data_IF_928405180092
#
_entry.id   IF_928405180092
#
_cell.length_a   1.000
_cell.length_b   1.000
_cell.length_c   1.000
_cell.angle_alpha   90.00
_cell.angle_beta   90.00
_cell.angle_gamma   90.00
#
_symmetry.space_group_name_H-M   'P 1'
#
loop_
_entity.id
_entity.type
_entity.pdbx_description
1 polymer ?
#
# COMPACT_ATOMS: atom_id res chain seq x y z
N UNK A 1 -73.87 31.01 55.38
CA UNK A 1 -72.58 30.14 55.67
C UNK A 1 -72.37 29.62 53.91
N UNK A 2 -71.55 30.38 52.97
CA UNK A 2 -71.58 29.95 51.70
C UNK A 2 -69.94 29.45 51.71
N UNK A 3 -69.15 28.39 51.38
CA UNK A 3 -68.15 27.67 51.05
C UNK A 3 -67.83 27.86 50.17
N UNK A 4 -66.73 29.04 49.49
CA UNK A 4 -66.08 28.90 47.85
C UNK A 4 -65.31 27.84 47.78
N UNK A 5 -65.43 26.68 46.90
CA UNK A 5 -64.48 26.22 46.60
C UNK A 5 -63.68 26.47 45.99
N UNK A 6 -62.32 27.37 45.67
CA UNK A 6 -61.37 27.21 44.64
C UNK A 6 -60.47 26.34 43.95
N UNK A 7 -60.91 26.11 42.51
CA UNK A 7 -60.38 25.38 42.00
C UNK A 7 -58.91 25.83 41.15
N UNK A 8 -57.95 25.34 41.67
CA UNK A 8 -56.72 25.44 41.37
C UNK A 8 -56.19 24.81 39.72
N UNK A 9 -56.58 25.16 38.79
CA UNK A 9 -56.37 24.59 36.82
C UNK A 9 -54.41 24.60 37.45
N UNK A 10 -53.93 23.29 37.67
CA UNK A 10 -52.79 23.06 37.09
C UNK A 10 -52.34 22.94 35.55
N UNK A 11 -52.06 24.13 34.84
CA UNK A 11 -51.33 24.24 33.44
C UNK A 11 -50.02 23.06 33.57
N UNK A 12 -49.80 22.08 33.04
CA UNK A 12 -48.58 21.27 33.02
C UNK A 12 -48.17 21.45 31.79
N UNK A 13 -47.17 22.59 31.33
CA UNK A 13 -46.32 22.51 30.34
C UNK A 13 -45.61 21.36 29.62
N UNK A 14 -45.84 20.47 29.06
CA UNK A 14 -45.43 19.71 28.37
C UNK A 14 -44.13 20.07 27.53
N UNK A 15 -43.00 20.50 27.48
CA UNK A 15 -41.53 20.51 27.13
C UNK A 15 -41.44 19.36 26.11
N UNK A 16 -42.23 19.20 25.18
CA UNK A 16 -41.66 18.07 24.03
C UNK A 16 -40.07 18.70 23.82
N UNK A 17 -38.61 18.03 24.62
CA UNK A 17 -37.56 17.95 24.01
C UNK A 17 -37.60 16.60 22.73
N UNK A 18 -37.44 17.14 21.70
CA UNK A 18 -37.19 16.59 20.14
C UNK A 18 -36.39 16.47 20.35
N UNK A 19 -35.75 15.36 20.83
CA UNK A 19 -33.98 14.74 20.17
C UNK A 19 -34.01 14.79 19.21
N UNK A 20 -33.37 15.53 18.67
CA UNK A 20 -32.74 15.85 17.14
C UNK A 20 -31.96 14.64 17.25
N UNK A 21 -32.36 13.03 16.55
CA UNK A 21 -31.67 12.21 16.09
C UNK A 21 -30.77 12.56 14.80
N UNK A 22 -29.73 13.37 15.66
CA UNK A 22 -28.39 13.99 14.34
C UNK A 22 -28.17 12.36 13.60
N UNK A 23 -28.28 11.63 13.04
CA UNK A 23 -28.21 10.79 12.44
C UNK A 23 -26.88 11.33 11.28
N UNK A 24 -25.55 10.73 12.22
CA UNK A 24 -24.25 11.25 11.26
C UNK A 24 -24.70 10.07 10.03
N UNK A 25 -25.18 11.05 8.82
CA UNK A 25 -24.73 10.15 7.81
C UNK A 25 -23.00 9.85 7.28
N UNK A 26 -22.51 8.98 8.10
CA UNK A 26 -21.06 8.37 7.54
C UNK A 26 -21.11 8.19 6.13
N UNK A 27 -21.18 9.25 5.20
CA UNK A 27 -20.99 9.16 4.03
C UNK A 27 -19.62 8.47 4.26
N UNK A 28 -18.66 7.93 3.19
CA UNK A 28 -17.30 7.29 3.43
C UNK A 28 -17.08 8.79 2.89
N UNK A 29 -15.74 8.96 2.84
CA UNK A 29 -14.89 10.37 2.66
C UNK A 29 -14.40 9.71 1.38
N UNK A 30 -14.33 10.60 0.28
CA UNK A 30 -14.10 10.23 -0.74
C UNK A 30 -11.58 10.36 -0.76
N UNK A 31 -11.30 9.57 -1.25
CA UNK A 31 -9.77 9.32 -1.20
C UNK A 31 -9.52 11.19 -1.77
N UNK A 32 -8.68 11.92 -0.79
CA UNK A 32 -8.64 13.19 -0.52
C UNK A 32 -7.50 13.49 -1.32
N UNK A 33 -6.82 14.82 -1.79
CA UNK A 33 -5.40 15.31 -2.06
C UNK A 33 -4.79 15.11 -1.04
N UNK A 34 -5.08 15.34 0.56
CA UNK A 34 -3.98 14.96 1.73
C UNK A 34 -3.89 13.75 1.44
N UNK A 35 -4.72 12.71 1.44
CA UNK A 35 -4.87 11.15 1.57
C UNK A 35 -3.22 10.82 0.23
N UNK A 36 -3.58 10.97 -1.03
CA UNK A 36 -2.81 11.08 -1.85
C UNK A 36 -1.37 11.86 -1.79
N UNK A 37 -1.14 12.82 -0.50
CA UNK A 37 0.21 13.05 -0.17
C UNK A 37 0.63 12.34 1.14
N UNK A 38 -0.14 11.94 1.63
CA UNK A 38 0.00 10.69 2.94
C UNK A 38 0.51 9.16 2.31
N UNK A 39 0.09 8.56 1.62
CA UNK A 39 0.19 7.95 0.86
C UNK A 39 1.49 7.82 0.02
N UNK A 40 2.03 8.99 -1.13
CA UNK A 40 3.26 9.53 -1.36
C UNK A 40 4.00 9.34 -0.14
N UNK A 41 3.80 9.87 0.81
CA UNK A 41 5.38 10.19 1.71
C UNK A 41 5.25 8.79 2.30
N UNK A 42 4.58 8.12 2.56
CA UNK A 42 4.56 6.56 3.07
C UNK A 42 6.27 6.07 1.89
N UNK A 43 5.46 6.33 0.51
CA UNK A 43 6.86 5.43 -0.26
C UNK A 43 8.05 6.04 -0.05
N UNK A 44 8.20 7.46 0.31
CA UNK A 44 9.53 7.82 0.54
C UNK A 44 9.75 7.64 1.91
N UNK A 45 9.52 7.60 2.70
CA UNK A 45 9.76 7.05 4.07
C UNK A 45 10.17 5.79 4.04
N UNK A 46 10.00 4.58 3.38
CA UNK A 46 10.07 3.70 2.98
C UNK A 46 11.61 3.29 2.52
N UNK A 47 11.89 4.48 1.62
CA UNK A 47 13.13 4.82 1.19
C UNK A 47 14.11 5.15 2.27
N UNK A 48 13.56 5.98 3.01
CA UNK A 48 14.29 6.71 3.77
C UNK A 48 14.90 5.89 4.89
N UNK A 49 14.11 4.81 5.81
CA UNK A 49 14.17 3.94 7.12
C UNK A 49 15.04 2.89 6.05
N UNK A 50 14.70 2.36 4.82
CA UNK A 50 15.87 1.39 4.47
C UNK A 50 17.49 2.34 4.25
N UNK A 51 17.60 3.39 3.90
CA UNK A 51 18.77 3.98 3.82
C UNK A 51 19.50 4.56 5.15
N UNK A 52 18.33 4.24 6.28
CA UNK A 52 19.31 4.54 8.00
C UNK A 52 19.34 3.11 8.07
N UNK A 53 19.23 1.78 7.53
CA UNK A 53 19.00 0.54 7.93
C UNK A 53 18.21 0.20 9.23
N UNK A 54 16.90 1.10 9.39
CA UNK A 54 16.25 1.12 10.55
C UNK A 54 14.56 0.31 10.11
N UNK A 55 14.90 -1.38 10.27
CA UNK A 55 14.39 -1.71 9.98
C UNK A 55 13.01 -2.14 10.82
N UNK A 56 13.16 -1.57 12.30
CA UNK A 56 12.16 -1.22 13.32
C UNK A 56 11.08 -0.18 12.63
N UNK A 57 11.60 0.77 12.19
CA UNK A 57 10.91 1.92 11.84
C UNK A 57 10.20 2.04 10.64
N UNK A 58 11.08 0.82 9.46
CA UNK A 58 10.59 0.70 8.07
C UNK A 58 9.06 -0.07 8.51
N UNK A 59 9.46 -1.22 9.70
CA UNK A 59 7.98 -1.98 9.63
C UNK A 59 6.94 -1.40 10.72
N UNK A 60 7.00 -0.24 10.85
CA UNK A 60 6.11 0.39 11.89
C UNK A 60 5.34 1.02 10.25
N UNK A 61 5.70 1.43 9.05
CA UNK A 61 4.90 1.34 8.14
C UNK A 61 4.09 0.93 7.60
N UNK A 62 4.19 -1.13 8.50
CA UNK A 62 3.09 -1.77 7.86
C UNK A 62 1.88 -2.05 8.33
N UNK A 63 0.92 -3.03 8.01
CA UNK A 63 -0.26 -3.53 9.00
C UNK A 63 0.32 -4.74 9.66
N UNK A 64 -0.49 -4.87 10.49
CA UNK A 64 0.28 -6.26 11.15
C UNK A 64 0.33 -7.67 10.62
N UNK A 65 -1.21 -7.30 9.73
CA UNK A 65 -1.24 -8.45 8.94
C UNK A 65 -0.31 -8.25 7.17
N UNK A 66 0.18 -7.62 6.95
CA UNK A 66 1.28 -7.92 5.58
C UNK A 66 1.57 -8.59 4.98
N UNK A 67 1.38 -8.78 3.85
CA UNK A 67 2.23 -9.55 2.80
C UNK A 67 3.36 -8.63 1.77
N UNK A 68 4.50 -9.64 2.20
CA UNK A 68 5.92 -9.37 1.12
C UNK A 68 6.22 -10.35 0.24
N UNK A 69 6.16 -9.49 -1.23
CA UNK A 69 6.93 -10.61 -2.15
C UNK A 69 8.38 -9.41 -2.89
N UNK A 70 9.35 -10.61 -1.86
CA UNK A 70 10.68 -9.25 -2.60
C UNK A 70 11.03 -9.57 -3.88
N UNK A 71 12.01 -9.23 -4.38
CA UNK A 71 12.79 -9.01 -5.88
C UNK A 71 13.04 -10.58 -6.64
N UNK A 72 13.59 -11.35 -5.63
CA UNK A 72 13.98 -12.98 -5.48
C UNK A 72 12.17 -13.93 -5.61
N UNK A 73 11.55 -13.29 -5.15
CA UNK A 73 9.97 -14.02 -4.99
C UNK A 73 9.79 -14.66 -3.88
N UNK A 74 10.46 -14.26 -2.63
CA UNK A 74 9.98 -14.37 -1.31
C UNK A 74 9.21 -14.03 -1.04
N UNK A 75 7.95 -14.90 -0.08
CA UNK A 75 6.99 -14.44 0.27
C UNK A 75 6.79 -14.60 1.51
N UNK A 76 6.93 -13.28 2.57
CA UNK A 76 6.14 -12.91 3.61
C UNK A 76 5.43 -12.67 4.22
N UNK A 77 4.89 -13.09 5.08
CA UNK A 77 3.57 -13.18 5.76
C UNK A 77 3.43 -12.93 7.24
N UNK A 78 2.44 -11.15 7.65
CA UNK A 78 2.77 -10.73 8.84
C UNK A 78 4.26 -9.99 9.06
N UNK A 79 3.81 -8.80 9.92
CA UNK A 79 5.11 -8.09 10.41
C UNK A 79 5.96 -8.46 10.94
N UNK A 80 5.93 -9.54 11.78
CA UNK A 80 7.27 -9.46 12.82
C UNK A 80 8.14 -10.96 11.50
N UNK A 81 7.62 -11.42 10.71
CA UNK A 81 7.94 -12.03 9.65
C UNK A 81 9.09 -11.45 9.12
N UNK A 82 7.87 -10.48 8.08
CA UNK A 82 8.63 -9.44 7.33
C UNK A 82 10.07 -8.55 8.06
N UNK A 83 9.59 -8.22 9.08
CA UNK A 83 10.87 -7.68 9.89
C UNK A 83 12.00 -8.50 10.26
N UNK A 84 11.82 -9.58 10.51
CA UNK A 84 13.11 -10.58 10.86
C UNK A 84 13.67 -10.70 9.39
N UNK A 85 13.05 -10.98 8.68
CA UNK A 85 13.79 -11.49 7.27
C UNK A 85 14.42 -10.09 6.66
N UNK A 86 14.52 -8.68 6.75
CA UNK A 86 14.13 -7.78 6.34
C UNK A 86 15.85 -7.77 7.10
N UNK A 87 15.72 -7.22 9.02
CA UNK A 87 16.96 -7.90 9.53
C UNK A 87 18.25 -8.54 9.23
N UNK A 88 17.78 -9.91 8.82
CA UNK A 88 18.79 -11.10 8.04
C UNK A 88 19.64 -9.90 6.87
N UNK A 89 18.69 -9.80 6.23
CA UNK A 89 19.19 -9.64 5.20
C UNK A 89 20.60 -8.17 5.24
N UNK A 90 19.86 -6.90 6.30
CA UNK A 90 20.13 -5.99 6.27
C UNK A 90 21.83 -6.13 7.03
N UNK A 91 21.34 -7.45 8.01
CA UNK A 91 23.33 -7.64 8.69
C UNK A 91 23.90 -7.77 7.66
N UNK A 92 23.28 -8.97 6.19
CA UNK A 92 24.27 -10.08 5.57
C UNK A 92 24.62 -9.00 4.13
N UNK A 93 23.76 -9.16 2.46
CA UNK A 93 23.98 -8.91 1.37
C UNK A 93 23.27 -7.25 1.44
N UNK A 94 22.57 -6.84 2.04
CA UNK A 94 22.10 -5.36 1.55
C UNK A 94 22.45 -4.19 2.93
N UNK A 95 23.84 -4.70 3.93
CA UNK A 95 24.23 -4.07 4.87
C UNK A 95 24.49 -2.45 4.12
N UNK A 96 25.12 -2.65 2.94
CA UNK A 96 25.59 -1.25 2.03
C UNK A 96 24.15 -1.04 1.36
N UNK A 97 23.44 -1.24 0.95
CA UNK A 97 22.93 -1.17 -0.11
C UNK A 97 22.16 0.32 0.27
N UNK A 98 21.67 1.09 -0.76
CA UNK A 98 21.27 2.16 -0.65
C UNK A 98 19.67 2.24 -1.75
N UNK A 99 18.80 2.75 -1.46
CA UNK A 99 17.41 3.59 -2.47
C UNK A 99 17.14 4.70 -2.32
N UNK A 100 16.48 5.10 -3.74
CA UNK A 100 15.73 6.20 -4.00
C UNK A 100 14.57 5.90 -4.76
N UNK A 101 13.46 7.03 -4.76
CA UNK A 101 12.22 6.81 -5.58
C UNK A 101 12.75 7.79 -6.34
N UNK A 102 12.64 7.29 -7.60
CA UNK A 102 12.82 7.84 -8.81
C UNK A 102 11.46 8.77 -9.49
N UNK A 103 10.09 7.98 -9.16
CA UNK A 103 9.16 8.25 -9.49
C UNK A 103 8.16 7.33 -8.84
N UNK A 104 6.90 7.91 -8.26
CA UNK A 104 5.51 7.47 -7.77
C UNK A 104 4.32 7.76 -8.36
N UNK A 105 3.38 6.84 -8.64
CA UNK A 105 1.99 7.26 -9.20
C UNK A 105 1.36 6.58 -7.79
N UNK A 106 -0.03 7.19 -7.57
CA UNK A 106 -0.97 6.72 -6.94
C UNK A 106 -2.43 6.95 -7.18
N UNK A 107 -3.15 5.83 -6.88
CA UNK A 107 -4.28 5.55 -7.24
C UNK A 107 -4.61 4.76 -6.37
N UNK A 108 -6.51 5.62 -6.19
CA UNK A 108 -7.25 5.11 -5.54
C UNK A 108 -8.12 4.13 -5.80
N UNK A 109 -8.38 3.14 -4.97
CA UNK A 109 -9.63 1.78 -5.31
C UNK A 109 -11.26 1.94 -4.56
N UNK A 110 -10.18 2.71 -3.39
CA UNK A 110 -11.38 2.86 -2.56
C UNK A 110 -11.22 4.08 -1.41
N UNK A 111 -12.04 4.82 -0.98
CA UNK A 111 -11.72 5.97 0.14
C UNK A 111 -10.61 5.70 1.06
N UNK A 112 -10.19 4.16 1.16
CA UNK A 112 -9.58 3.66 2.34
C UNK A 112 -8.49 2.86 1.93
N UNK A 113 -8.42 2.63 0.59
CA UNK A 113 -7.56 1.54 -0.19
C UNK A 113 -7.21 2.31 -1.43
N UNK A 114 -5.32 2.33 -1.33
CA UNK A 114 -4.76 2.80 -2.73
C UNK A 114 -3.74 1.83 -3.36
N UNK A 115 -3.00 1.78 -4.11
CA UNK A 115 -1.94 1.87 -4.57
C UNK A 115 -1.23 2.68 -4.77
N UNK A 116 0.12 2.36 -4.80
CA UNK A 116 1.46 3.62 -5.08
C UNK A 116 2.12 2.22 -6.17
N UNK A 117 2.34 3.02 -6.89
CA UNK A 117 3.30 2.26 -8.13
C UNK A 117 4.72 3.16 -8.24
N UNK A 118 5.84 2.28 -7.57
CA UNK A 118 7.09 3.29 -7.73
C UNK A 118 8.18 2.89 -8.68
N UNK A 119 8.99 3.45 -9.27
CA UNK A 119 10.17 3.14 -9.61
C UNK A 119 11.17 3.66 -9.13
N UNK A 120 12.16 2.74 -8.64
CA UNK A 120 13.25 2.72 -6.97
C UNK A 120 14.52 2.39 -8.06
N UNK A 121 15.61 3.33 -7.75
CA UNK A 121 16.74 3.23 -8.18
C UNK A 121 17.10 2.58 -6.77
N UNK A 122 17.97 1.04 -7.08
CA UNK A 122 18.79 -0.09 -5.77
C UNK A 122 20.27 0.75 -6.15
N UNK A 123 20.77 0.51 -5.13
CA UNK A 123 22.70 0.36 -5.22
C UNK A 123 22.61 -0.53 -4.57
N UNK A 124 22.83 -1.83 -5.50
CA UNK A 124 23.03 -3.24 -4.97
C UNK A 124 24.38 -3.64 -4.50
N UNK A 125 24.45 -4.74 -4.10
CA UNK A 125 25.92 -5.02 -3.51
C UNK A 125 25.83 -6.46 -4.62
N UNK A 126 26.42 -6.20 -5.23
CA UNK A 126 27.19 -7.85 -6.41
C UNK A 126 26.87 -9.16 -5.40
N UNK A 127 25.80 -9.30 -5.93
CA UNK A 127 25.81 -11.29 -4.85
C UNK A 127 26.10 -12.44 -5.94
N UNK A 128 26.70 -13.03 -5.43
CA UNK A 128 27.10 -14.41 -6.92
C UNK A 128 25.98 -15.14 -6.88
N UNK A 129 25.47 -15.30 -5.82
CA UNK A 129 23.66 -15.94 -5.85
C UNK A 129 22.78 -15.30 -6.93
N UNK A 130 23.05 -14.26 -7.29
CA UNK A 130 22.15 -13.40 -8.19
C UNK A 130 23.01 -12.45 -8.67
N UNK A 131 23.42 -12.92 -9.51
CA UNK A 131 24.40 -12.54 -10.70
C UNK A 131 23.63 -11.56 -11.60
N UNK A 132 21.95 -11.57 -11.77
CA UNK A 132 21.26 -10.94 -12.70
C UNK A 132 20.80 -9.46 -11.56
N UNK A 133 20.76 -9.38 -10.15
CA UNK A 133 20.20 -8.78 -9.35
C UNK A 133 21.24 -7.48 -9.40
N UNK A 134 21.86 -7.04 -10.54
CA UNK A 134 23.08 -5.72 -10.93
C UNK A 134 21.77 -4.82 -11.58
N UNK A 135 20.95 -4.63 -11.38
CA UNK A 135 20.11 -4.03 -11.88
C UNK A 135 19.71 -2.64 -11.23
N UNK A 136 20.07 -1.83 -11.25
CA UNK A 136 19.80 -0.30 -10.81
C UNK A 136 18.45 0.21 -10.29
N UNK A 137 17.56 -0.62 -11.23
CA UNK A 137 15.71 0.19 -11.17
C UNK A 137 15.38 -1.18 -10.94
N UNK A 138 13.96 -0.88 -9.68
CA UNK A 138 13.03 -2.07 -10.10
C UNK A 138 11.69 -1.01 -9.85
N UNK A 139 10.39 -2.20 -10.38
CA UNK A 139 9.12 -1.44 -10.11
C UNK A 139 9.27 -1.90 -8.95
N UNK A 140 8.30 -1.34 -7.70
CA UNK A 140 7.84 -1.83 -6.72
C UNK A 140 5.87 -1.12 -6.75
N UNK A 141 5.38 -1.88 -6.12
CA UNK A 141 4.42 -1.70 -5.71
C UNK A 141 3.19 -1.88 -4.27
N UNK A 142 2.89 -0.99 -3.97
CA UNK A 142 2.38 -0.96 -2.44
C UNK A 142 0.89 -1.07 -3.05
N UNK A 143 0.28 -1.96 -2.06
CA UNK A 143 -1.21 -1.94 -1.78
C UNK A 143 -1.32 -0.97 -0.11
N UNK A 144 -1.68 0.06 -0.07
CA UNK A 144 -2.29 0.71 1.18
C UNK A 144 -3.31 0.76 1.56
N UNK A 145 -3.53 0.93 3.23
CA UNK A 145 -4.98 0.75 3.41
C UNK A 145 -4.77 1.97 4.71
N UNK A 146 -5.70 2.49 5.05
CA UNK A 146 -6.08 3.57 5.57
C UNK A 146 -6.75 2.62 6.89
N UNK A 147 -6.28 2.84 8.36
CA UNK A 147 -6.88 1.91 9.28
C UNK A 147 -6.55 3.25 10.58
N UNK A 148 -7.36 3.96 11.58
CA UNK A 148 -7.73 4.52 12.24
C UNK A 148 -7.20 6.04 11.92
N UNK A 149 -7.32 6.65 10.87
CA UNK A 149 -7.08 7.79 10.11
C UNK A 149 -5.60 7.87 9.31
N UNK A 150 -4.67 6.37 9.84
CA UNK A 150 -3.10 6.08 9.22
C UNK A 150 -3.74 5.19 8.11
N UNK A 151 -2.25 5.51 7.30
CA UNK A 151 -2.68 4.88 5.52
C UNK A 151 -0.97 3.98 6.44
N UNK A 152 -1.06 3.17 6.09
CA UNK A 152 -0.06 1.54 6.50
C UNK A 152 -0.04 0.81 4.72
N UNK A 153 1.33 -0.24 4.81
CA UNK A 153 1.39 -0.92 3.74
C UNK A 153 0.42 -2.01 4.13
N UNK A 154 -0.30 -2.78 3.36
CA UNK A 154 -0.47 -4.14 3.27
C UNK A 154 -0.30 -5.33 2.55
N UNK A 155 0.36 -4.74 1.44
CA UNK A 155 0.98 -5.68 0.64
C UNK A 155 2.51 -4.92 -0.11
N UNK A 156 2.97 -5.24 -0.22
CA UNK A 156 4.81 -5.06 -1.39
C UNK A 156 5.05 -6.19 -2.19
N UNK A 157 5.48 -5.35 -3.49
CA UNK A 157 5.77 -6.24 -4.32
C UNK A 157 6.72 -5.67 -5.01
N UNK A 158 7.95 -6.17 -5.10
CA UNK A 158 9.05 -5.38 -6.38
C UNK A 158 9.65 -6.32 -7.51
N UNK A 159 10.12 -5.97 -8.75
CA UNK A 159 10.30 -6.62 -9.89
C UNK A 159 11.55 -5.68 -10.44
N UNK A 160 12.70 -6.33 -10.71
CA UNK A 160 13.57 -5.59 -11.28
C UNK A 160 12.95 -5.45 -12.66
N UNK A 161 13.37 -4.18 -12.76
CA UNK A 161 12.90 -3.73 -14.65
C UNK A 161 14.14 -4.23 -15.48
N UNK A 162 13.85 -4.98 -16.71
CA UNK A 162 14.71 -4.98 -17.49
C UNK A 162 14.54 -3.55 -18.75
N UNK A 163 15.74 -3.34 -19.00
CA UNK A 163 15.81 -1.81 -19.72
C UNK A 163 15.12 -2.22 -20.99
N UNK A 164 15.15 -3.66 -21.83
CA UNK A 164 14.68 -3.80 -22.71
C UNK A 164 13.17 -4.09 -23.08
N UNK A 165 12.60 -4.35 -21.98
CA UNK A 165 11.39 -4.38 -21.41
C UNK A 165 10.29 -3.40 -21.25
N UNK A 166 11.25 -2.66 -20.65
CA UNK A 166 10.88 -1.19 -20.25
C UNK A 166 10.86 -0.20 -21.94
N UNK A 167 11.35 -0.14 -22.53
CA UNK A 167 11.40 -0.04 -24.01
C UNK A 167 10.79 -0.30 -24.93
N UNK A 168 9.81 -1.44 -24.68
CA UNK A 168 9.14 -2.37 -25.57
C UNK A 168 8.39 -1.46 -25.66
N UNK A 169 7.57 -0.99 -27.00
CA UNK A 169 6.26 -1.00 -27.55
C UNK A 169 5.74 -1.82 -27.68
N UNK A 170 4.75 -1.28 -26.73
CA UNK A 170 3.56 -3.14 -26.62
C UNK A 170 2.89 -3.20 -27.73
N UNK A 171 2.01 -2.15 -28.29
CA UNK A 171 1.18 -1.71 -29.91
C UNK A 171 2.33 -2.98 -31.05
N UNK A 172 3.48 -2.99 -30.69
CA UNK A 172 4.30 -3.45 -31.83
C UNK A 172 5.27 -4.76 -31.33
N UNK A 173 4.75 -4.73 -29.97
CA UNK A 173 5.34 -6.25 -29.40
C UNK A 173 5.06 -7.36 -30.18
N UNK A 174 5.80 -8.27 -30.99
CA UNK A 174 5.30 -9.18 -32.00
C UNK A 174 5.16 -10.50 -30.56
N UNK A 175 3.83 -11.08 -31.04
CA UNK A 175 3.72 -12.37 -30.02
C UNK A 175 3.53 -13.85 -30.85
N UNK A 176 4.09 -13.33 -32.31
CA UNK A 176 4.16 -14.39 -33.04
C UNK A 176 4.79 -15.59 -32.61
N UNK A 177 4.77 -16.68 -32.53
CA UNK A 177 5.32 -17.76 -32.00
C UNK A 177 5.88 -18.26 -30.27
N UNK A 178 4.62 -16.73 -29.63
CA UNK A 178 4.70 -17.41 -28.20
C UNK A 178 3.93 -17.92 -27.61
N UNK A 179 3.77 -18.65 -27.02
CA UNK A 179 4.90 -19.78 -26.49
C UNK A 179 5.51 -20.23 -27.46
N UNK A 180 6.85 -20.35 -27.50
CA UNK A 180 7.73 -21.41 -28.57
C UNK A 180 6.94 -22.51 -28.37
N UNK A 181 7.12 -23.49 -29.62
CA UNK A 181 7.09 -24.85 -29.48
C UNK A 181 7.67 -25.88 -28.46
N UNK A 182 6.63 -26.48 -28.06
CA UNK A 182 7.37 -27.46 -27.26
C UNK A 182 6.58 -26.71 -26.14
N UNK A 183 6.29 -25.23 -25.66
CA UNK A 183 6.04 -24.93 -24.18
C UNK A 183 4.56 -25.77 -24.12
N UNK A 184 3.93 -26.04 -23.04
CA UNK A 184 3.11 -26.97 -22.53
C UNK A 184 1.55 -25.49 -23.09
N UNK A 185 2.10 -24.27 -22.92
CA UNK A 185 0.66 -23.41 -23.45
C UNK A 185 0.66 -23.05 -24.90
N UNK A 186 1.73 -23.79 -25.51
CA UNK A 186 1.80 -23.44 -26.76
C UNK A 186 0.75 -24.16 -27.71
N UNK A 187 -0.29 -23.21 -28.55
CA UNK A 187 -1.44 -23.66 -29.20
C UNK A 187 -1.53 -23.12 -30.81
N UNK A 188 -0.96 -23.79 -31.58
CA UNK A 188 -0.40 -23.51 -33.22
C UNK A 188 -1.83 -23.10 -33.61
N UNK A 189 -2.58 -22.96 -33.25
CA UNK A 189 -4.10 -22.71 -33.64
C UNK A 189 -4.21 -21.53 -33.47
N UNK A 190 -4.40 -20.72 -34.98
CA UNK A 190 -5.12 -19.29 -34.43
C UNK A 190 -6.24 -18.65 -34.37
N UNK A 191 -6.41 -18.08 -33.21
CA UNK A 191 -7.98 -17.69 -32.52
C UNK A 191 -8.54 -17.30 -33.62
#
# INVERSE_FOLDING_TARGET
MNRIALAMLAVIALSGWAMRDSAMTNTPQAFSAEDELAVRALVNEFSNTWNRHDMKAMHELDTEDVEWINVVGHYWRGKTTVYKGHVAIHKGMNATTSTSVESATVRSLAPTVAIAVATMHFVPVPDPHYPWLTAAKTRASFTMVKRDGSWKIAHFQNTVIDPKAENDDLPKFDTTGFPPPGHPLYNPTPR
#
